data_IF_966716867539
#
_entry.id   IF_966716867539
#
_cell.length_a   1.000
_cell.length_b   1.000
_cell.length_c   1.000
_cell.angle_alpha   90.00
_cell.angle_beta   90.00
_cell.angle_gamma   90.00
#
_symmetry.space_group_name_H-M   'P 1'
#
loop_
_entity.id
_entity.type
_entity.pdbx_description
1 polymer ?
#
# COMPACT_ATOMS: atom_id res chain seq x y z
N UNK A 1 -16.21 14.11 -13.86
CA UNK A 1 -14.78 15.06 -13.77
C UNK A 1 -14.73 15.75 -12.66
N UNK A 2 -13.30 15.07 -11.62
CA UNK A 2 -13.32 15.81 -10.56
C UNK A 2 -12.17 17.31 -10.21
N UNK A 3 -12.39 18.19 -10.01
CA UNK A 3 -12.06 19.38 -10.60
C UNK A 3 -11.28 19.81 -9.05
N UNK A 4 -10.01 19.85 -9.02
CA UNK A 4 -9.21 20.39 -7.95
C UNK A 4 -8.70 21.74 -7.98
N UNK A 5 -8.41 22.64 -7.15
CA UNK A 5 -8.03 23.86 -7.22
C UNK A 5 -7.01 24.26 -6.48
N UNK A 6 -5.63 24.80 -6.56
CA UNK A 6 -4.48 25.61 -5.67
C UNK A 6 -4.27 26.70 -5.69
N UNK A 7 -4.19 27.42 -4.94
CA UNK A 7 -4.06 29.06 -5.48
C UNK A 7 -2.87 29.59 -4.03
N UNK A 8 -1.69 30.33 -4.69
CA UNK A 8 -0.48 30.43 -4.12
C UNK A 8 0.20 31.72 -4.65
N UNK A 9 1.20 32.24 -4.23
CA UNK A 9 1.92 33.06 -4.96
C UNK A 9 3.06 32.63 -5.78
N UNK A 10 3.91 31.37 -5.80
CA UNK A 10 5.12 30.63 -6.94
C UNK A 10 5.85 31.16 -7.17
N UNK A 11 6.26 32.04 -6.04
CA UNK A 11 7.73 33.42 -6.81
C UNK A 11 8.96 32.74 -7.29
N UNK A 12 9.41 30.89 -6.71
CA UNK A 12 9.91 30.18 -7.03
C UNK A 12 9.23 28.63 -6.68
N UNK A 13 9.08 28.04 -7.85
CA UNK A 13 8.84 26.55 -7.70
C UNK A 13 9.85 25.63 -6.79
N UNK A 14 9.67 25.49 -5.59
CA UNK A 14 10.89 24.71 -4.71
C UNK A 14 10.18 23.25 -4.13
N UNK A 15 10.66 22.00 -3.63
CA UNK A 15 10.07 20.83 -3.96
C UNK A 15 8.90 21.05 -2.61
N UNK A 16 8.52 21.97 -2.11
CA UNK A 16 7.31 21.86 -1.02
C UNK A 16 5.78 22.25 -2.32
N UNK A 17 6.19 23.13 -3.15
CA UNK A 17 5.02 23.44 -3.86
C UNK A 17 5.03 22.35 -5.01
N UNK A 18 6.01 21.89 -5.35
CA UNK A 18 6.12 20.41 -6.45
C UNK A 18 5.28 19.55 -6.03
N UNK A 19 5.35 18.76 -4.58
CA UNK A 19 4.24 18.39 -3.67
C UNK A 19 3.24 18.29 -3.66
N UNK A 20 2.89 19.92 -3.12
CA UNK A 20 1.39 20.80 -3.04
C UNK A 20 0.73 20.30 -4.43
N UNK A 21 1.78 20.50 -6.10
CA UNK A 21 0.82 20.26 -6.69
C UNK A 21 0.38 18.91 -7.10
N UNK A 22 1.74 17.97 -6.99
CA UNK A 22 1.54 16.52 -6.72
C UNK A 22 0.35 15.87 -6.33
N UNK A 23 0.57 16.31 -5.14
CA UNK A 23 -0.66 15.68 -4.22
C UNK A 23 -2.26 16.15 -4.91
N UNK A 24 -2.21 17.80 -5.13
CA UNK A 24 -3.22 18.22 -5.62
C UNK A 24 -3.96 17.71 -7.08
N UNK A 25 -3.06 17.14 -7.93
CA UNK A 25 -3.29 16.45 -9.34
C UNK A 25 -3.78 14.87 -8.85
N UNK A 26 -3.20 14.12 -7.58
CA UNK A 26 -3.23 12.96 -7.16
C UNK A 26 -4.82 12.75 -6.22
N UNK A 27 -5.75 14.01 -6.08
CA UNK A 27 -7.06 13.95 -5.40
C UNK A 27 -7.83 14.17 -6.58
N UNK A 28 -8.19 14.33 -7.84
CA UNK A 28 -8.68 14.67 -8.79
C UNK A 28 -8.46 14.49 -10.44
N UNK A 29 -9.11 14.70 -11.15
CA UNK A 29 -9.33 14.20 -12.83
C UNK A 29 -8.52 15.42 -13.03
N UNK A 30 -8.48 17.08 -12.69
CA UNK A 30 -8.88 18.16 -13.09
C UNK A 30 -8.04 18.97 -12.24
N UNK A 31 -6.35 19.42 -12.42
CA UNK A 31 -6.12 20.38 -11.61
C UNK A 31 -5.80 21.58 -12.12
N UNK A 32 -6.51 22.90 -11.77
CA UNK A 32 -6.56 23.91 -12.13
C UNK A 32 -5.85 24.90 -10.31
N UNK A 33 -5.00 25.60 -11.43
CA UNK A 33 -4.01 26.32 -10.52
C UNK A 33 -4.09 28.19 -10.48
N UNK A 34 -4.90 28.76 -9.41
CA UNK A 34 -4.38 30.15 -9.56
C UNK A 34 -2.96 30.98 -8.76
N UNK A 35 -2.83 32.01 -9.80
CA UNK A 35 -1.40 32.58 -9.16
C UNK A 35 -2.36 33.88 -8.89
N UNK A 36 -1.90 34.53 -7.71
CA UNK A 36 -1.99 35.76 -7.45
C UNK A 36 -1.46 36.60 -7.86
N UNK A 37 -1.98 37.72 -8.68
CA UNK A 37 -1.90 39.15 -9.23
C UNK A 37 -0.54 39.73 -8.62
N UNK A 38 0.31 40.39 -9.05
CA UNK A 38 1.44 41.87 -8.33
C UNK A 38 1.02 42.31 -7.70
N UNK A 39 -0.44 42.63 -8.07
CA UNK A 39 -1.69 43.66 -7.29
C UNK A 39 -2.20 42.97 -5.88
N UNK A 40 -2.15 41.77 -6.46
CA UNK A 40 -3.29 41.13 -4.91
C UNK A 40 -2.35 40.49 -3.90
N UNK A 41 -0.52 39.83 -4.25
CA UNK A 41 0.28 39.61 -3.59
C UNK A 41 1.25 40.79 -2.97
N UNK A 42 1.29 41.90 -3.93
CA UNK A 42 1.31 42.85 -3.18
C UNK A 42 2.81 43.06 -2.91
N UNK A 43 3.44 42.86 -1.45
CA UNK A 43 4.75 42.55 -1.28
C UNK A 43 5.45 41.36 -1.37
N UNK A 44 4.98 40.46 -1.27
CA UNK A 44 5.15 38.86 -1.54
C UNK A 44 5.11 38.34 -2.32
N UNK A 45 5.03 39.07 -3.80
CA UNK A 45 5.69 39.03 -4.75
C UNK A 45 6.83 39.63 -4.99
N UNK A 46 7.55 38.57 -5.17
CA UNK A 46 9.18 38.56 -5.63
C UNK A 46 10.04 38.56 -7.02
N UNK A 47 8.73 38.15 -7.99
CA UNK A 47 8.79 37.37 -9.19
C UNK A 47 7.72 37.89 -10.00
N UNK A 48 7.60 38.67 -11.41
CA UNK A 48 6.42 39.34 -11.80
C UNK A 48 5.47 38.07 -12.56
N UNK A 49 4.24 38.34 -12.55
CA UNK A 49 3.30 37.62 -12.48
C UNK A 49 3.08 36.53 -13.33
N UNK A 50 3.78 37.06 -14.44
CA UNK A 50 3.77 36.73 -16.03
C UNK A 50 4.71 35.07 -15.30
N UNK A 51 6.15 35.63 -15.06
CA UNK A 51 6.97 34.55 -14.95
C UNK A 51 6.57 33.19 -14.05
N UNK A 52 5.63 34.05 -12.97
CA UNK A 52 5.12 32.95 -11.65
C UNK A 52 4.18 32.12 -12.89
N UNK A 53 3.18 32.28 -13.45
CA UNK A 53 2.29 32.19 -14.36
C UNK A 53 3.07 31.07 -14.94
N UNK A 54 4.15 31.50 -16.01
CA UNK A 54 4.66 30.27 -16.88
C UNK A 54 5.24 29.31 -15.80
N UNK A 55 6.22 29.23 -15.37
CA UNK A 55 6.67 28.64 -14.52
C UNK A 55 5.44 27.39 -14.06
N UNK A 56 4.32 28.05 -13.05
CA UNK A 56 3.37 26.87 -13.04
C UNK A 56 2.82 26.34 -14.14
N UNK A 57 2.24 26.92 -15.22
CA UNK A 57 1.80 26.31 -16.49
C UNK A 57 3.02 25.26 -17.16
N UNK A 58 3.99 25.34 -16.78
CA UNK A 58 5.14 24.62 -17.42
C UNK A 58 5.57 23.18 -16.23
N UNK A 59 4.45 23.48 -15.14
CA UNK A 59 4.33 21.86 -14.70
C UNK A 59 3.45 20.91 -15.32
N UNK A 60 3.85 19.78 -15.48
CA UNK A 60 3.11 18.50 -15.76
C UNK A 60 1.90 17.86 -15.40
N UNK A 61 2.28 18.48 -14.17
CA UNK A 61 0.61 18.17 -13.29
C UNK A 61 -0.16 18.88 -13.18
N UNK A 62 -0.40 20.33 -14.11
CA UNK A 62 -1.04 21.14 -14.06
C UNK A 62 -1.24 21.46 -15.13
N UNK A 63 -3.04 21.08 -15.37
CA UNK A 63 -3.90 21.24 -16.07
C UNK A 63 -4.40 22.59 -16.67
N UNK A 64 -4.47 23.47 -15.66
CA UNK A 64 -4.92 24.80 -16.31
C UNK A 64 -4.47 25.77 -15.28
N UNK A 65 -3.85 26.91 -15.85
CA UNK A 65 -3.31 28.15 -14.86
C UNK A 65 -4.16 29.15 -15.03
N UNK A 66 -4.07 30.33 -14.43
CA UNK A 66 -4.88 31.63 -14.42
C UNK A 66 -4.00 32.29 -13.35
N UNK A 67 -4.46 34.04 -13.22
CA UNK A 67 -4.19 34.81 -12.61
C UNK A 67 -5.41 35.61 -11.62
N UNK A 68 -5.21 35.47 -10.26
CA UNK A 68 -5.74 35.80 -9.48
C UNK A 68 -5.75 37.29 -9.17
N UNK A 69 -7.07 38.05 -9.53
CA UNK A 69 -6.71 39.52 -9.94
C UNK A 69 -8.70 40.04 -8.88
N UNK A 70 -8.57 38.56 -8.18
CA UNK A 70 -10.24 39.06 -7.49
C UNK A 70 -10.25 38.26 -6.07
N UNK A 71 -11.03 38.89 -5.07
CA UNK A 71 -10.84 38.05 -4.14
C UNK A 71 -11.09 36.76 -3.85
N UNK A 72 -10.91 35.91 -2.93
CA UNK A 72 -10.43 34.42 -3.70
C UNK A 72 -11.58 33.20 -3.50
N UNK A 73 -12.78 34.56 -2.82
CA UNK A 73 -14.23 33.53 -2.18
C UNK A 73 -15.10 33.96 -3.58
N UNK A 74 -14.72 34.91 -4.22
CA UNK A 74 -15.40 35.42 -6.10
C UNK A 74 -14.95 33.89 -6.81
N UNK A 75 -13.22 33.75 -6.64
CA UNK A 75 -13.06 33.09 -7.40
C UNK A 75 -13.27 31.62 -7.35
N UNK A 76 -13.51 31.27 -6.08
CA UNK A 76 -14.23 29.90 -5.52
C UNK A 76 -15.86 29.44 -6.04
N UNK A 77 -15.92 30.86 -5.92
CA UNK A 77 -17.66 30.07 -6.12
C UNK A 77 -18.16 30.63 -7.87
N UNK A 78 -17.12 31.13 -8.46
CA UNK A 78 -16.87 30.98 -9.94
C UNK A 78 -16.93 29.83 -9.95
N UNK A 79 -15.59 29.76 -9.99
CA UNK A 79 -14.78 28.28 -10.72
C UNK A 79 -15.49 27.08 -10.13
N UNK A 80 -16.41 26.74 -8.45
CA UNK A 80 -16.75 25.64 -7.89
C UNK A 80 -16.24 24.51 -8.30
N UNK A 81 -14.93 24.32 -7.78
CA UNK A 81 -13.76 23.05 -7.78
C UNK A 81 -14.28 21.92 -6.86
N UNK A 82 -14.91 20.97 -7.10
CA UNK A 82 -14.49 19.83 -5.95
C UNK A 82 -14.28 20.02 -4.59
N UNK A 83 -12.91 20.02 -4.89
CA UNK A 83 -11.79 20.25 -3.98
C UNK A 83 -10.75 21.44 -4.08
N UNK A 84 -10.74 22.27 -3.27
CA UNK A 84 -9.59 22.92 -2.70
C UNK A 84 -8.64 22.62 -1.82
N UNK A 85 -7.33 22.38 -2.54
CA UNK A 85 -5.49 21.70 -1.49
C UNK A 85 -5.48 23.16 -1.09
N UNK A 86 -4.63 23.26 -0.29
CA UNK A 86 -3.74 24.13 0.76
C UNK A 86 -2.44 23.37 1.48
N UNK A 87 -1.53 24.15 1.52
CA UNK A 87 -0.08 24.14 2.16
C UNK A 87 -0.47 23.30 3.58
N UNK A 88 0.03 22.46 4.30
CA UNK A 88 0.25 22.47 5.62
C UNK A 88 0.26 23.52 6.63
N UNK A 89 0.84 24.39 5.90
CA UNK A 89 1.18 25.94 7.38
C UNK A 89 0.11 26.35 7.15
N UNK A 90 -1.02 26.53 6.33
CA UNK A 90 -2.23 26.39 6.71
C UNK A 90 -3.54 26.34 7.49
N UNK A 91 -3.22 25.35 8.02
CA UNK A 91 -3.94 24.15 8.23
C UNK A 91 -4.89 25.11 9.79
N UNK A 92 -3.85 25.50 10.81
CA UNK A 92 -4.12 26.35 11.44
C UNK A 92 -4.55 27.63 11.84
N UNK A 93 -4.48 28.19 9.97
CA UNK A 93 -5.23 29.56 10.17
C UNK A 93 -6.64 29.51 10.08
N UNK A 94 -7.24 30.72 9.97
CA UNK A 94 -8.89 31.20 9.28
C UNK A 94 -8.53 30.98 7.86
N UNK A 95 -9.35 29.98 7.10
CA UNK A 95 -9.42 29.72 5.70
C UNK A 95 -10.32 30.30 5.34
N UNK A 96 -10.53 31.04 4.90
CA UNK A 96 -11.87 31.95 3.50
C UNK A 96 -11.78 30.86 2.86
N UNK A 97 -11.52 29.94 2.16
CA UNK A 97 -11.78 29.36 1.40
C UNK A 97 -12.46 28.59 1.91
N UNK A 98 -12.55 27.73 2.97
CA UNK A 98 -12.99 26.56 3.58
C UNK A 98 -14.37 26.55 3.06
N UNK A 99 -15.36 28.32 4.03
CA UNK A 99 -16.51 28.47 3.39
C UNK A 99 -17.49 28.60 2.34
N UNK A 100 -16.09 29.33 1.66
CA UNK A 100 -16.21 29.00 0.38
C UNK A 100 -16.79 28.02 -0.31
N UNK A 101 -16.07 27.42 -0.16
CA UNK A 101 -16.15 25.83 -0.72
C UNK A 101 -17.39 25.08 -0.18
N UNK A 102 -17.79 25.13 1.43
CA UNK A 102 -18.86 24.38 1.69
C UNK A 102 -19.71 24.89 1.09
N UNK A 103 -20.19 26.21 0.91
CA UNK A 103 -21.21 27.06 -0.09
C UNK A 103 -22.34 25.33 -0.65
N UNK A 104 -21.58 25.12 -1.78
CA UNK A 104 -22.13 23.94 -2.75
C UNK A 104 -21.64 22.52 -2.91
N UNK A 105 -20.83 22.05 -1.31
CA UNK A 105 -20.62 20.95 -1.01
C UNK A 105 -18.99 20.21 -1.18
N UNK A 106 -18.18 21.40 -1.80
CA UNK A 106 -17.35 21.59 -1.88
C UNK A 106 -15.97 21.06 -0.53
N UNK A 107 -14.91 20.79 -1.17
CA UNK A 107 -14.35 19.88 0.17
C UNK A 107 -12.84 20.93 0.18
N UNK A 108 -12.07 20.88 1.30
CA UNK A 108 -11.21 21.68 1.66
C UNK A 108 -10.10 20.70 2.31
N UNK A 109 -8.74 20.26 1.47
CA UNK A 109 -8.15 19.28 1.87
C UNK A 109 -6.29 20.17 1.93
N UNK A 110 -5.63 19.66 3.39
CA UNK A 110 -4.63 20.28 3.36
C UNK A 110 -3.38 19.15 2.94
N UNK A 111 -2.58 19.66 1.98
CA UNK A 111 -1.23 18.74 1.75
C UNK A 111 -0.60 18.30 2.91
N UNK A 112 -0.19 16.71 3.32
CA UNK A 112 0.96 16.70 3.72
C UNK A 112 2.41 16.75 3.96
N UNK A 113 2.67 18.47 3.75
CA UNK A 113 3.78 18.94 3.25
C UNK A 113 4.35 18.70 4.19
N UNK A 114 5.29 17.61 4.72
CA UNK A 114 6.17 17.11 5.18
C UNK A 114 7.49 17.86 4.69
N UNK A 115 8.26 18.50 4.64
CA UNK A 115 9.17 19.03 5.30
C UNK A 115 9.74 20.28 4.27
N UNK A 116 9.71 21.33 5.94
CA UNK A 116 10.36 21.98 5.79
C UNK A 116 11.83 22.04 5.81
N UNK A 117 12.61 22.25 4.28
CA UNK A 117 13.93 22.32 4.05
C UNK A 117 14.78 23.53 4.85
N UNK A 118 15.02 22.96 6.12
CA UNK A 118 15.88 23.91 6.93
C UNK A 118 17.26 23.13 6.48
N UNK A 119 18.33 23.80 6.32
CA UNK A 119 20.14 23.00 6.25
C UNK A 119 20.52 22.13 7.42
N UNK A 120 19.26 22.74 8.72
CA UNK A 120 19.13 22.00 9.93
C UNK A 120 18.45 20.26 9.79
N UNK A 121 17.35 20.51 9.20
CA UNK A 121 16.75 19.25 9.02
C UNK A 121 17.47 18.18 8.46
N UNK A 122 18.45 18.71 6.97
CA UNK A 122 19.66 18.14 6.19
C UNK A 122 20.82 17.31 7.23
N UNK A 123 21.25 18.20 7.98
CA UNK A 123 22.07 17.46 9.23
C UNK A 123 21.75 16.68 10.24
N UNK A 124 19.85 16.69 10.42
CA UNK A 124 19.48 15.61 11.43
C UNK A 124 19.12 14.39 10.74
N UNK A 125 18.82 14.66 9.19
CA UNK A 125 19.06 13.49 8.38
C UNK A 125 20.00 12.62 8.40
N UNK A 126 21.26 13.54 8.38
CA UNK A 126 22.69 12.57 7.92
C UNK A 126 22.87 11.84 10.01
N UNK A 127 22.39 12.65 10.88
CA UNK A 127 22.85 12.03 12.21
C UNK A 127 21.47 10.76 12.29
N UNK A 128 20.57 10.92 11.88
CA UNK A 128 19.75 9.38 11.63
C UNK A 128 19.62 8.85 10.54
N UNK A 129 20.46 9.25 9.76
CA UNK A 129 21.02 7.98 8.43
C UNK A 129 22.34 7.25 9.47
N UNK A 130 22.59 7.69 10.43
CA UNK A 130 23.35 6.80 11.18
C UNK A 130 22.74 6.12 12.46
N UNK A 131 21.60 6.61 12.31
CA UNK A 131 20.37 5.56 13.25
C UNK A 131 19.69 4.67 12.48
N UNK A 132 20.07 3.68 12.36
CA UNK A 132 19.57 2.16 10.81
C UNK A 132 18.03 2.07 12.00
N UNK A 133 17.26 2.33 11.50
CA UNK A 133 15.58 1.81 12.01
C UNK A 133 14.86 3.02 12.44
N UNK A 134 15.49 4.27 12.82
CA UNK A 134 13.87 5.02 12.97
C UNK A 134 12.74 5.09 12.09
N UNK A 135 11.84 4.22 12.61
CA UNK A 135 10.33 4.21 12.53
C UNK A 135 9.92 5.76 12.83
N UNK A 136 9.25 6.66 12.10
CA UNK A 136 8.73 7.90 12.25
C UNK A 136 6.74 7.46 12.80
N UNK A 137 6.46 7.59 13.71
CA UNK A 137 4.85 7.53 14.18
C UNK A 137 4.44 8.53 13.28
N UNK A 138 2.94 8.64 12.76
CA UNK A 138 2.19 9.25 12.05
C UNK A 138 1.43 10.02 12.80
N UNK A 139 2.00 10.92 14.00
CA UNK A 139 1.11 11.78 14.72
C UNK A 139 -0.04 12.35 13.98
N UNK A 140 0.20 13.35 12.81
CA UNK A 140 -0.96 13.75 12.30
C UNK A 140 -1.92 13.06 11.48
N UNK A 141 -1.78 12.02 11.05
CA UNK A 141 -2.86 11.07 10.81
C UNK A 141 -3.22 10.36 11.87
N UNK A 142 -2.99 10.06 13.10
CA UNK A 142 -3.48 9.59 14.01
C UNK A 142 -4.20 10.61 14.84
N UNK A 143 -4.01 12.06 15.03
CA UNK A 143 -4.55 13.14 15.64
C UNK A 143 -6.14 13.83 14.23
N UNK A 144 -6.05 13.29 13.21
CA UNK A 144 -7.18 13.70 12.22
C UNK A 144 -7.94 12.79 12.31
N UNK A 145 -7.27 11.47 12.68
CA UNK A 145 -8.88 10.48 12.69
C UNK A 145 -9.33 9.68 14.13
N UNK A 146 -8.57 10.23 15.11
CA UNK A 146 -9.40 10.53 16.41
C UNK A 146 -8.72 9.17 17.52
N UNK A 147 -7.16 8.88 16.75
CA UNK A 147 -7.03 8.13 18.02
C UNK A 147 -5.47 8.11 18.65
N UNK A 148 -4.84 7.23 19.40
CA UNK A 148 -4.06 7.24 20.02
C UNK A 148 -3.25 5.79 19.86
N UNK A 149 -2.15 6.28 20.43
CA UNK A 149 -1.27 5.46 20.63
C UNK A 149 -1.46 3.77 21.78
N UNK A 150 -1.80 4.27 22.22
CA UNK A 150 -2.73 3.32 23.28
C UNK A 150 -4.02 2.68 23.15
N UNK A 151 -4.65 3.48 21.89
CA UNK A 151 -5.54 2.53 21.51
C UNK A 151 -5.09 1.73 20.39
N UNK A 152 -3.92 1.86 19.65
CA UNK A 152 -3.26 0.89 18.96
C UNK A 152 -2.86 -0.47 19.80
N UNK A 153 -2.48 -0.29 20.94
CA UNK A 153 -1.67 -1.10 21.28
C UNK A 153 -2.86 -1.86 22.02
N UNK A 154 -4.24 -1.68 22.45
CA UNK A 154 -5.08 -2.43 22.87
C UNK A 154 -5.81 -3.13 21.33
N UNK A 155 -5.58 -2.76 20.90
CA UNK A 155 -5.70 -3.57 18.82
C UNK A 155 -4.72 -4.56 18.86
N UNK A 156 -3.24 -4.86 19.12
CA UNK A 156 -2.25 -5.43 19.04
C UNK A 156 -2.63 -6.71 20.17
N UNK A 157 -2.90 -6.33 21.09
CA UNK A 157 -3.68 -7.53 22.68
C UNK A 157 -4.96 -8.39 21.87
N UNK A 158 -5.22 -7.49 20.96
CA UNK A 158 -6.76 -8.50 21.11
C UNK A 158 -6.57 -9.25 19.68
N UNK A 159 -5.04 -9.19 18.68
CA UNK A 159 -5.03 -10.06 17.74
C UNK A 159 -5.00 -11.47 17.62
N UNK A 160 -4.64 -11.59 19.36
CA UNK A 160 -4.10 -13.34 19.69
C UNK A 160 -5.22 -13.88 19.91
N UNK A 161 -5.45 -15.20 18.97
CA UNK A 161 -6.09 -16.20 18.98
C UNK A 161 -7.59 -16.01 18.08
N UNK A 162 -7.25 -14.88 16.87
CA UNK A 162 -8.17 -15.00 16.47
C UNK A 162 -8.07 -16.10 14.61
N UNK A 163 -8.73 -16.62 14.08
CA UNK A 163 -9.38 -17.81 13.39
C UNK A 163 -8.87 -17.40 12.24
N UNK A 164 -7.42 -17.51 11.32
CA UNK A 164 -7.15 -17.09 9.87
C UNK A 164 -7.09 -17.92 9.28
N UNK A 165 -7.72 -18.02 7.73
CA UNK A 165 -7.60 -18.72 6.57
C UNK A 165 -7.01 -17.96 6.46
N UNK A 166 -5.94 -18.55 5.30
CA UNK A 166 -4.86 -17.66 4.08
C UNK A 166 -5.27 -19.00 3.00
N UNK A 167 -5.87 -18.62 1.73
CA UNK A 167 -5.73 -19.50 0.83
C UNK A 167 -5.06 -18.40 -0.74
N UNK A 168 -4.17 -19.01 -1.41
CA UNK A 168 -3.14 -18.46 -1.80
C UNK A 168 -2.20 -19.48 -3.03
N UNK A 169 -1.38 -18.70 -3.49
CA UNK A 169 0.01 -19.09 -3.88
C UNK A 169 1.06 -19.15 -3.22
N UNK A 170 1.24 -20.18 -2.82
CA UNK A 170 2.44 -20.67 -2.64
C UNK A 170 4.04 -20.73 -2.90
N UNK A 171 4.77 -19.68 -2.49
CA UNK A 171 6.10 -19.10 -3.04
C UNK A 171 7.31 -19.51 -2.34
N UNK A 172 8.28 -20.01 -2.62
CA UNK A 172 9.80 -19.64 -1.87
C UNK A 172 10.36 -18.56 -2.48
N UNK A 173 10.87 -17.60 -1.85
CA UNK A 173 12.43 -16.75 -1.93
C UNK A 173 13.47 -17.44 -1.62
N UNK A 174 14.48 -17.46 -2.44
CA UNK A 174 15.84 -18.08 -2.35
C UNK A 174 16.70 -16.63 -2.58
N UNK A 175 17.72 -15.95 -1.98
CA UNK A 175 18.53 -14.97 -2.01
C UNK A 175 19.98 -15.93 -2.01
N UNK A 176 20.75 -15.71 -3.24
CA UNK A 176 21.72 -16.27 -3.58
C UNK A 176 22.43 -14.83 -3.42
N UNK A 177 23.52 -15.36 -2.26
CA UNK A 177 24.90 -13.95 -2.21
C UNK A 177 25.61 -14.54 -3.44
N UNK A 178 26.52 -13.42 -3.82
CA UNK A 178 27.20 -13.98 -5.29
C UNK A 178 28.39 -12.42 -5.11
N UNK A 179 29.98 -13.22 -5.44
CA UNK A 179 30.56 -12.80 -5.38
C UNK A 179 30.69 -12.03 -6.91
N UNK A 180 30.81 -11.06 -7.82
CA UNK A 180 30.79 -10.60 -8.56
C UNK A 180 32.59 -10.52 -9.27
N UNK A 181 32.14 -11.26 -10.14
CA UNK A 181 33.51 -11.86 -11.16
C UNK A 181 34.26 -11.16 -12.30
N UNK A 182 32.93 -9.85 -13.14
CA UNK A 182 33.14 -8.99 -13.59
C UNK A 182 32.80 -9.68 -14.82
N UNK A 183 33.07 -8.72 -16.16
CA UNK A 183 32.08 -9.42 -17.55
C UNK A 183 32.31 -10.20 -18.34
N UNK A 184 31.72 -11.28 -18.55
CA UNK A 184 32.62 -12.39 -19.37
C UNK A 184 33.19 -11.54 -21.37
N UNK A 185 34.11 -12.64 -20.95
CA UNK A 185 35.03 -12.11 -22.55
C UNK A 185 34.05 -12.34 -23.78
N UNK A 186 33.13 -13.58 -23.33
CA UNK A 186 32.46 -13.95 -24.33
C UNK A 186 31.30 -13.03 -25.12
N UNK A 187 30.55 -12.86 -24.10
CA UNK A 187 29.10 -12.32 -24.12
C UNK A 187 29.24 -10.71 -22.87
N UNK A 188 28.44 -9.49 -23.16
CA UNK A 188 28.16 -8.54 -22.23
C UNK A 188 27.32 -8.58 -21.29
N UNK A 189 27.88 -9.45 -20.67
CA UNK A 189 27.03 -10.45 -19.40
C UNK A 189 28.08 -10.35 -17.90
N UNK A 190 27.09 -10.26 -17.13
CA UNK A 190 27.69 -10.28 -15.38
C UNK A 190 27.89 -11.56 -15.27
N UNK A 191 29.61 -12.01 -14.60
CA UNK A 191 29.62 -13.33 -14.23
C UNK A 191 29.89 -13.37 -12.38
N UNK A 192 28.91 -14.06 -12.12
CA UNK A 192 29.02 -14.41 -10.59
C UNK A 192 29.48 -15.49 -10.11
N UNK A 193 29.82 -15.63 -8.58
CA UNK A 193 29.67 -16.93 -8.49
C UNK A 193 29.01 -17.03 -6.89
N UNK A 194 28.06 -18.18 -6.75
CA UNK A 194 27.27 -18.31 -5.52
C UNK A 194 28.37 -17.98 -4.58
N UNK A 195 28.13 -17.71 -3.37
CA UNK A 195 28.66 -18.24 -1.75
C UNK A 195 27.73 -18.78 -1.08
N UNK A 196 26.67 -18.31 -0.58
CA UNK A 196 25.47 -18.90 -0.02
C UNK A 196 24.09 -17.99 -0.24
N UNK A 197 23.39 -19.20 0.08
CA UNK A 197 21.85 -19.18 -0.29
C UNK A 197 21.34 -19.34 0.73
N UNK A 198 20.17 -18.09 1.00
CA UNK A 198 18.94 -18.50 2.46
C UNK A 198 17.85 -18.01 1.50
N UNK A 199 16.96 -19.49 1.97
CA UNK A 199 15.42 -19.55 1.78
C UNK A 199 14.72 -19.03 2.79
N UNK A 200 13.40 -18.27 1.90
CA UNK A 200 12.31 -17.99 3.02
C UNK A 200 10.77 -18.19 2.66
N UNK A 201 9.98 -18.39 3.27
CA UNK A 201 8.68 -18.66 2.88
C UNK A 201 7.78 -17.18 1.78
N UNK A 202 7.43 -17.09 1.26
CA UNK A 202 6.85 -16.03 0.18
C UNK A 202 5.53 -16.17 0.08
N UNK A 203 4.63 -15.18 -0.73
CA UNK A 203 3.41 -15.13 -1.47
C UNK A 203 2.90 -15.70 -0.23
N UNK A 204 1.81 -16.67 -0.14
CA UNK A 204 0.42 -16.55 0.41
C UNK A 204 1.23 -17.64 2.24
N UNK A 205 2.40 -17.91 1.80
CA UNK A 205 3.22 -18.93 2.86
C UNK A 205 4.07 -17.87 3.92
N UNK A 206 4.19 -16.56 3.63
CA UNK A 206 4.75 -15.32 4.47
C UNK A 206 3.30 -14.30 5.06
N UNK A 207 2.60 -14.53 4.15
CA UNK A 207 1.00 -13.93 4.78
C UNK A 207 0.83 -14.72 6.58
N UNK A 208 0.46 -16.22 6.22
CA UNK A 208 0.20 -17.28 6.81
C UNK A 208 1.06 -16.92 7.94
N UNK A 209 2.37 -17.20 8.39
CA UNK A 209 3.66 -16.71 8.83
C UNK A 209 3.44 -15.58 9.54
N UNK A 210 3.01 -14.37 8.56
CA UNK A 210 3.07 -13.02 9.43
C UNK A 210 1.95 -13.30 10.66
N UNK A 211 0.47 -13.92 9.92
CA UNK A 211 -0.75 -14.06 10.97
C UNK A 211 -0.18 -15.02 12.31
N UNK A 212 0.42 -15.90 12.11
CA UNK A 212 0.87 -16.69 13.08
C UNK A 212 1.76 -16.16 13.84
N UNK A 213 2.64 -15.33 13.99
CA UNK A 213 3.70 -14.18 14.33
C UNK A 213 2.75 -13.59 15.21
N UNK A 214 1.39 -12.91 14.91
CA UNK A 214 0.68 -12.27 16.03
C UNK A 214 -0.23 -12.40 16.65
N UNK A 215 0.08 -14.22 16.98
CA UNK A 215 -0.75 -14.67 18.01
C UNK A 215 -1.92 -15.48 17.55
N UNK A 216 -2.55 -15.38 15.57
CA UNK A 216 -3.51 -15.80 15.44
C UNK A 216 -3.54 -17.38 15.09
N UNK A 217 -4.22 -18.31 15.00
CA UNK A 217 -4.45 -19.53 15.08
C UNK A 217 -4.83 -19.95 13.16
N UNK A 218 -3.84 -20.20 12.49
CA UNK A 218 -3.67 -19.94 11.08
C UNK A 218 -3.96 -21.35 10.42
N UNK A 219 -5.24 -21.52 9.46
CA UNK A 219 -4.63 -22.25 8.63
C UNK A 219 -4.82 -21.49 7.12
N UNK A 220 -3.76 -22.51 6.60
CA UNK A 220 -3.37 -22.30 5.29
C UNK A 220 -3.38 -23.60 4.75
N UNK A 221 -4.53 -22.84 2.99
CA UNK A 221 -4.21 -23.77 2.30
C UNK A 221 -3.69 -23.69 1.09
N UNK A 222 -3.36 -24.20 0.09
CA UNK A 222 -2.33 -24.14 -1.35
C UNK A 222 -2.17 -25.71 -2.15
N UNK A 223 -1.24 -25.01 -2.86
CA UNK A 223 -1.08 -26.20 -3.80
C UNK A 223 0.71 -25.79 -4.17
N UNK A 224 1.18 -26.70 -3.88
CA UNK A 224 2.89 -27.02 -4.13
C UNK A 224 3.09 -28.24 -5.52
N UNK A 225 4.26 -27.96 -5.84
CA UNK A 225 4.95 -29.30 -6.75
C UNK A 225 5.20 -30.46 -5.53
N UNK A 226 5.24 -31.83 -6.23
CA UNK A 226 6.12 -33.12 -5.73
C UNK A 226 7.98 -32.60 -6.04
N UNK A 227 8.32 -31.60 -4.79
CA UNK A 227 9.61 -30.94 -5.03
C UNK A 227 10.68 -30.86 -3.92
N UNK A 228 11.51 -30.57 -3.68
CA UNK A 228 12.38 -29.93 -2.78
C UNK A 228 12.40 -28.51 -2.12
N UNK A 229 11.52 -27.58 -2.96
CA UNK A 229 11.66 -26.30 -2.82
C UNK A 229 9.68 -26.36 -1.94
N UNK A 230 8.70 -27.51 -2.38
CA UNK A 230 7.34 -27.64 -1.51
C UNK A 230 7.92 -28.01 -0.40
N UNK A 231 8.97 -29.26 -0.26
CA UNK A 231 9.05 -29.92 1.06
C UNK A 231 9.74 -28.76 2.18
N UNK A 232 10.47 -27.85 1.75
CA UNK A 232 11.03 -27.19 2.03
C UNK A 232 10.37 -25.84 2.63
N UNK A 233 8.95 -25.63 2.03
CA UNK A 233 7.69 -24.74 2.57
C UNK A 233 7.22 -25.22 3.54
N UNK A 234 6.94 -26.39 3.33
CA UNK A 234 5.69 -27.35 4.41
C UNK A 234 6.50 -27.42 5.57
N UNK A 235 7.72 -27.87 5.50
CA UNK A 235 8.75 -27.93 6.83
C UNK A 235 8.55 -26.61 8.11
N UNK A 236 8.74 -25.26 7.17
CA UNK A 236 8.83 -24.06 7.48
C UNK A 236 7.49 -23.33 8.09
N UNK A 237 6.22 -23.70 7.37
CA UNK A 237 5.00 -23.62 7.62
C UNK A 237 4.92 -24.64 9.24
N UNK A 238 5.32 -25.90 9.17
CA UNK A 238 4.79 -26.12 10.62
C UNK A 238 5.69 -26.12 11.85
N UNK A 239 7.01 -24.96 11.33
CA UNK A 239 8.25 -24.31 12.61
C UNK A 239 7.06 -23.12 12.76
N UNK A 240 6.57 -22.70 12.18
CA UNK A 240 4.88 -21.64 12.40
C UNK A 240 4.37 -21.83 13.15
N UNK A 241 4.11 -23.10 13.38
CA UNK A 241 2.76 -23.64 13.86
C UNK A 241 1.54 -23.09 13.17
N UNK A 242 1.92 -23.34 11.67
CA UNK A 242 0.51 -23.28 11.31
C UNK A 242 0.01 -24.49 10.54
N UNK A 243 -1.09 -24.90 10.37
CA UNK A 243 -1.75 -25.92 10.34
C UNK A 243 -2.48 -25.91 9.10
N UNK A 244 -1.35 -26.36 7.70
CA UNK A 244 -1.19 -26.31 6.43
C UNK A 244 -1.57 -27.40 5.82
N UNK A 245 -2.47 -27.32 4.84
CA UNK A 245 -3.57 -27.85 3.76
C UNK A 245 -2.83 -28.11 2.38
N UNK A 246 -1.62 -28.39 2.12
CA UNK A 246 -0.62 -28.20 0.78
C UNK A 246 -1.22 -29.58 0.36
N UNK A 247 -1.76 -28.89 -0.91
CA UNK A 247 -2.18 -29.98 -2.16
C UNK A 247 -1.08 -30.21 -3.22
N UNK A 248 -0.39 -31.75 -3.30
CA UNK A 248 0.48 -31.52 -4.46
C UNK A 248 0.13 -31.82 -5.80
N UNK A 249 0.18 -31.02 -6.67
CA UNK A 249 0.16 -30.91 -8.09
C UNK A 249 1.52 -31.20 -8.69
N UNK A 250 1.07 -32.48 -9.08
CA UNK A 250 2.58 -32.70 -9.96
C UNK A 250 2.96 -32.41 -11.15
N UNK A 251 1.92 -31.81 -12.10
CA UNK A 251 2.16 -31.08 -13.17
C UNK A 251 2.73 -29.88 -13.29
N UNK A 252 3.36 -29.43 -12.20
CA UNK A 252 3.95 -27.89 -12.03
C UNK A 252 4.98 -28.00 -10.72
N UNK A 253 5.82 -27.25 -11.03
CA UNK A 253 7.30 -26.60 -10.17
C UNK A 253 6.44 -26.40 -8.77
N UNK A 254 6.56 -25.91 -7.83
CA UNK A 254 6.68 -25.10 -6.50
C UNK A 254 7.32 -24.04 -6.91
N UNK A 255 6.39 -23.04 -6.37
CA UNK A 255 7.05 -21.26 -6.88
C UNK A 255 8.52 -21.09 -6.36
N UNK A 256 10.06 -20.93 -7.14
CA UNK A 256 10.74 -20.21 -6.22
C UNK A 256 11.02 -19.67 -7.65
N UNK A 257 11.46 -17.92 -6.87
CA UNK A 257 11.97 -16.86 -6.85
C UNK A 257 12.93 -16.32 -6.20
N UNK A 258 14.03 -16.75 -7.16
CA UNK A 258 15.72 -16.37 -7.09
C UNK A 258 16.26 -14.86 -7.17
N UNK A 259 16.96 -14.75 -5.92
CA UNK A 259 17.36 -13.14 -6.43
C UNK A 259 18.91 -13.28 -6.06
N UNK A 260 19.34 -13.14 -7.27
CA UNK A 260 21.13 -13.40 -7.30
C UNK A 260 21.17 -11.50 -6.75
N UNK A 261 22.03 -11.55 -5.35
CA UNK A 261 23.17 -10.55 -5.26
C UNK A 261 24.44 -10.20 -4.75
N UNK A 262 24.60 -9.19 -5.05
CA UNK A 262 26.08 -9.03 -4.77
C UNK A 262 26.35 -7.69 -4.28
N UNK A 263 27.20 -7.05 -3.44
CA UNK A 263 26.96 -5.84 -2.49
C UNK A 263 26.25 -5.25 -2.09
N UNK A 264 24.99 -6.05 -1.57
CA UNK A 264 23.76 -5.43 -0.96
C UNK A 264 22.92 -5.44 -2.32
N UNK A 265 23.01 -5.03 -3.70
CA UNK A 265 22.47 -5.02 -4.70
C UNK A 265 21.59 -6.24 -5.40
N UNK A 266 20.77 -6.94 -5.68
CA UNK A 266 20.16 -7.85 -6.46
C UNK A 266 20.36 -7.57 -8.10
N UNK A 267 21.10 -7.85 -8.58
CA UNK A 267 21.57 -8.43 -10.19
C UNK A 267 20.92 -8.94 -10.96
N UNK A 268 20.39 -9.92 -10.94
CA UNK A 268 19.13 -10.43 -11.48
C UNK A 268 17.89 -11.41 -10.62
N UNK A 269 16.82 -11.54 -10.81
CA UNK A 269 15.64 -12.33 -10.69
C UNK A 269 15.18 -13.63 -11.55
N UNK A 270 15.33 -14.78 -11.21
CA UNK A 270 14.80 -15.97 -12.03
C UNK A 270 13.59 -16.36 -11.01
N UNK A 271 12.93 -16.65 -11.83
CA UNK A 271 11.49 -17.13 -11.37
C UNK A 271 11.25 -18.57 -12.10
N UNK A 272 10.96 -19.75 -10.81
CA UNK A 272 10.84 -20.79 -11.42
C UNK A 272 9.32 -21.10 -11.23
N UNK A 273 7.97 -20.58 -12.08
CA UNK A 273 6.55 -21.05 -11.98
C UNK A 273 6.09 -21.37 -13.26
N UNK A 274 4.47 -21.65 -13.03
CA UNK A 274 3.87 -21.88 -13.53
C UNK A 274 2.30 -21.46 -13.14
N UNK A 275 1.68 -20.96 -14.63
CA UNK A 275 1.19 -19.78 -14.31
C UNK A 275 -0.68 -20.26 -14.85
N UNK A 276 -0.67 -21.59 -15.31
CA UNK A 276 -1.83 -22.21 -15.60
C UNK A 276 -3.00 -22.37 -14.37
N UNK A 277 -4.43 -22.58 -14.54
CA UNK A 277 -5.05 -22.39 -13.58
C UNK A 277 -4.64 -24.04 -12.48
N UNK A 278 -4.99 -24.61 -11.43
CA UNK A 278 -4.89 -25.93 -10.54
C UNK A 278 -5.83 -26.66 -11.27
N UNK A 279 -5.81 -28.03 -11.52
CA UNK A 279 -7.42 -29.09 -11.94
C UNK A 279 -8.67 -28.63 -11.25
N UNK A 280 -9.83 -29.10 -11.94
CA UNK A 280 -11.23 -29.17 -10.91
C UNK A 280 -10.64 -29.94 -9.91
N UNK A 281 -10.39 -31.49 -9.77
CA UNK A 281 -9.80 -31.86 -8.68
C UNK A 281 -9.54 -31.51 -7.15
N UNK A 282 -8.52 -30.50 -7.97
CA UNK A 282 -7.93 -29.79 -6.72
C UNK A 282 -8.53 -28.16 -6.88
N UNK A 283 -9.11 -27.88 -7.34
CA UNK A 283 -10.22 -26.58 -6.78
C UNK A 283 -11.23 -27.69 -5.57
N UNK A 284 -11.42 -28.63 -6.14
CA UNK A 284 -12.54 -29.30 -5.32
C UNK A 284 -12.07 -30.05 -3.57
N UNK A 285 -11.33 -30.19 -4.15
CA UNK A 285 -10.34 -30.40 -2.33
C UNK A 285 -9.86 -28.76 -1.31
N UNK A 286 -9.33 -27.84 -2.41
CA UNK A 286 -9.88 -26.62 -1.92
C UNK A 286 -10.94 -25.94 -1.56
N UNK A 287 -11.52 -26.24 -1.95
CA UNK A 287 -13.01 -25.86 -1.85
C UNK A 287 -13.33 -26.18 -0.31
N UNK A 288 -13.77 -27.45 -0.22
CA UNK A 288 -14.23 -28.75 0.44
C UNK A 288 -13.31 -28.38 1.93
N UNK A 289 -11.87 -28.11 1.81
CA UNK A 289 -11.52 -27.82 3.04
C UNK A 289 -11.68 -26.22 3.79
N UNK A 290 -11.78 -25.62 2.68
CA UNK A 290 -12.05 -24.12 3.17
C UNK A 290 -13.59 -23.89 3.90
N UNK A 291 -14.20 -25.03 3.05
CA UNK A 291 -15.79 -25.15 3.70
C UNK A 291 -15.53 -25.42 5.21
N UNK A 292 -15.21 -26.09 5.48
CA UNK A 292 -14.61 -27.23 6.77
C UNK A 292 -14.07 -25.91 8.07
N UNK A 293 -13.61 -25.25 7.80
CA UNK A 293 -12.62 -24.24 8.40
C UNK A 293 -13.80 -22.94 8.32
N UNK A 294 -14.69 -22.85 7.63
CA UNK A 294 -14.97 -21.16 6.99
C UNK A 294 -16.14 -21.11 8.34
N UNK A 295 -16.83 -21.65 8.80
CA UNK A 295 -18.02 -21.57 10.36
C UNK A 295 -17.19 -21.05 11.19
N UNK A 296 -15.92 -21.43 11.32
CA UNK A 296 -15.45 -21.02 12.89
C UNK A 296 -14.26 -20.06 12.58
N UNK A 297 -14.02 -19.18 11.31
CA UNK A 297 -13.01 -18.45 10.65
C UNK A 297 -13.36 -16.89 11.43
N UNK A 298 -12.40 -16.16 11.21
CA UNK A 298 -13.05 -14.73 12.10
C UNK A 298 -12.44 -13.89 10.80
N UNK A 299 -11.41 -14.34 10.39
CA UNK A 299 -10.54 -13.76 8.99
C UNK A 299 -10.43 -14.77 7.49
N UNK A 300 -10.37 -13.83 6.20
CA UNK A 300 -9.99 -14.77 5.51
C UNK A 300 -9.13 -14.06 4.45
N UNK A 301 -8.54 -14.32 4.25
CA UNK A 301 -7.25 -13.87 3.23
C UNK A 301 -7.07 -14.45 2.01
N UNK A 302 -7.11 -13.85 1.15
CA UNK A 302 -6.89 -14.23 -0.81
C UNK A 302 -5.11 -13.94 -0.35
N UNK A 303 -4.39 -14.45 -0.70
CA UNK A 303 -2.89 -13.96 -1.16
C UNK A 303 -2.95 -14.26 -2.96
N UNK A 304 -2.90 -13.73 -3.93
CA UNK A 304 -2.82 -14.27 -5.01
C UNK A 304 -1.62 -13.53 -5.32
N UNK A 305 -0.75 -14.32 -6.53
CA UNK A 305 0.20 -13.88 -7.33
C UNK A 305 0.13 -14.11 -8.50
N UNK A 306 -1.27 -14.81 -9.34
CA UNK A 306 -1.39 -15.45 -10.65
C UNK A 306 -0.64 -16.64 -11.00
N UNK A 307 -0.66 -17.40 -10.01
CA UNK A 307 0.27 -18.38 -10.67
C UNK A 307 -0.82 -19.66 -10.37
N UNK A 308 -1.89 -19.01 -10.66
CA UNK A 308 -3.00 -20.50 -10.37
C UNK A 308 -3.79 -21.10 -9.50
N UNK A 309 -3.46 -21.10 -8.11
CA UNK A 309 -3.67 -21.57 -6.82
C UNK A 309 -5.38 -21.07 -7.01
N UNK A 310 -5.73 -19.86 -7.15
CA UNK A 310 -6.83 -19.10 -7.30
C UNK A 310 -7.56 -18.92 -8.44
N UNK A 311 -8.36 -19.62 -8.85
CA UNK A 311 -8.99 -19.72 -10.38
C UNK A 311 -10.35 -19.13 -9.86
N UNK A 312 -10.74 -18.04 -11.01
CA UNK A 312 -11.95 -17.73 -10.66
C UNK A 312 -13.22 -17.96 -10.27
N UNK A 313 -13.79 -18.99 -10.38
CA UNK A 313 -14.63 -20.11 -10.17
C UNK A 313 -14.59 -20.35 -8.64
N UNK A 314 -13.46 -20.85 -8.51
CA UNK A 314 -13.15 -21.11 -6.73
C UNK A 314 -13.00 -19.63 -6.16
N UNK A 315 -12.83 -18.71 -5.87
CA UNK A 315 -13.07 -17.37 -5.40
C UNK A 315 -14.55 -17.29 -5.63
N UNK A 316 -15.07 -16.98 -5.77
CA UNK A 316 -16.34 -16.57 -6.59
C UNK A 316 -17.29 -17.76 -5.45
N UNK A 317 -16.87 -18.87 -5.70
CA UNK A 317 -17.45 -19.88 -4.70
C UNK A 317 -17.57 -19.84 -2.93
N UNK A 318 -16.04 -19.20 -2.51
CA UNK A 318 -15.66 -18.90 -1.49
C UNK A 318 -15.88 -17.83 -0.79
N UNK A 319 -16.37 -16.73 -1.68
CA UNK A 319 -16.66 -15.32 -1.35
C UNK A 319 -18.15 -15.54 -1.13
N UNK A 320 -18.99 -16.50 -1.84
CA UNK A 320 -20.53 -16.95 -1.69
C UNK A 320 -20.42 -17.61 -0.06
N UNK A 321 -20.00 -18.43 0.08
CA UNK A 321 -20.01 -19.35 1.35
C UNK A 321 -19.27 -18.54 2.81
N UNK A 322 -18.04 -17.76 2.50
CA UNK A 322 -18.04 -16.24 3.36
C UNK A 322 -19.60 -15.26 3.68
N UNK A 323 -20.09 -14.71 2.52
CA UNK A 323 -20.97 -14.01 2.84
C UNK A 323 -21.99 -14.00 3.65
N UNK A 324 -22.69 -13.79 4.63
CA UNK A 324 -23.64 -14.22 5.17
C UNK A 324 -22.65 -14.77 6.68
N UNK A 325 -21.64 -14.77 7.07
CA UNK A 325 -20.76 -15.25 7.83
C UNK A 325 -20.64 -13.67 8.84
N UNK A 326 -20.18 -14.05 9.95
CA UNK A 326 -18.84 -13.02 10.49
C UNK A 326 -17.46 -12.66 9.87
N UNK A 327 -17.29 -13.45 8.83
CA UNK A 327 -15.65 -13.64 8.59
C UNK A 327 -15.37 -12.12 7.80
N UNK A 328 -14.37 -11.34 8.11
CA UNK A 328 -13.69 -10.84 7.53
C UNK A 328 -12.70 -10.86 6.33
N UNK A 329 -13.00 -10.86 5.39
CA UNK A 329 -12.44 -10.56 4.11
C UNK A 329 -11.87 -9.72 3.42
N UNK A 330 -9.98 -10.15 2.90
CA UNK A 330 -9.44 -9.50 2.81
C UNK A 330 -8.25 -10.37 1.47
N UNK A 331 -8.01 -9.22 0.42
CA UNK A 331 -7.01 -9.72 -0.75
C UNK A 331 -6.03 -8.87 -1.13
N UNK A 332 -5.15 -9.46 -1.38
CA UNK A 332 -3.72 -8.58 -2.26
C UNK A 332 -4.04 -9.84 -3.77
N UNK A 333 -3.97 -8.97 -4.39
CA UNK A 333 -3.87 -9.33 -6.06
C UNK A 333 -2.03 -9.47 -6.80
N UNK A 334 -1.27 -9.80 -6.57
CA UNK A 334 -0.19 -8.81 -7.37
C UNK A 334 0.07 -9.13 -9.00
N UNK A 335 -0.10 -8.42 -9.46
CA UNK A 335 0.68 -8.64 -10.88
C UNK A 335 2.10 -8.64 -11.31
N UNK A 336 2.34 -10.07 -11.36
CA UNK A 336 3.87 -10.27 -11.52
C UNK A 336 4.46 -9.68 -13.05
N UNK A 337 3.08 -9.83 -13.72
CA UNK A 337 3.00 -9.98 -15.19
C UNK A 337 1.96 -8.63 -15.90
N UNK A 338 1.75 -8.51 -17.09
CA UNK A 338 1.06 -6.91 -17.74
C UNK A 338 -0.47 -7.78 -17.63
N UNK A 339 -0.92 -8.81 -16.66
CA UNK A 339 -1.99 -9.46 -16.22
C UNK A 339 -2.45 -9.65 -14.83
N UNK A 340 -3.12 -8.97 -14.23
CA UNK A 340 -3.78 -9.26 -13.21
C UNK A 340 -4.96 -8.04 -12.42
N UNK A 341 -6.44 -8.64 -11.71
CA UNK A 341 -7.13 -8.32 -11.80
C UNK A 341 -7.75 -8.14 -10.30
N UNK A 342 -7.18 -7.63 -9.29
CA UNK A 342 -7.70 -7.39 -8.08
C UNK A 342 -9.30 -7.57 -7.61
N UNK A 343 -9.83 -6.53 -8.92
CA UNK A 343 -11.40 -6.61 -9.04
C UNK A 343 -12.15 -7.58 -9.03
N UNK A 344 -11.18 -8.88 -9.05
CA UNK A 344 -11.99 -10.27 -9.41
C UNK A 344 -12.30 -10.07 -7.85
N UNK A 345 -11.97 -10.02 -7.15
CA UNK A 345 -12.14 -9.94 -5.38
C UNK A 345 -13.33 -8.97 -4.80
N UNK A 346 -14.05 -9.49 -5.32
CA UNK A 346 -15.63 -8.43 -5.14
C UNK A 346 -15.79 -9.22 -3.56
N UNK A 347 -16.46 -7.75 -3.42
CA UNK A 347 -17.00 -7.66 -1.64
C UNK A 347 -16.29 -7.50 -0.86
N UNK A 348 -14.53 -7.43 -0.59
CA UNK A 348 -13.92 -7.51 0.61
C UNK A 348 -14.22 -6.53 1.47
N UNK A 349 -14.10 -6.61 2.66
CA UNK A 349 -13.31 -5.48 3.63
C UNK A 349 -12.53 -4.76 3.05
N UNK A 350 -11.13 -5.53 2.85
CA UNK A 350 -10.16 -5.36 2.06
C UNK A 350 -9.51 -5.76 1.37
N UNK A 351 -8.99 -4.56 0.45
CA UNK A 351 -8.48 -4.63 -0.92
C UNK A 351 -6.99 -3.87 -0.44
N UNK A 352 -5.93 -4.19 -0.71
CA UNK A 352 -4.02 -3.84 -1.02
C UNK A 352 -3.37 -3.51 -2.03
N UNK A 353 -4.31 -3.11 -2.86
CA UNK A 353 -3.31 -3.19 -4.63
C UNK A 353 -1.99 -1.93 -4.27
N UNK A 354 -1.46 -2.11 -5.28
CA UNK A 354 -0.24 -1.09 -5.62
C UNK A 354 -0.98 -0.35 -7.00
N UNK A 355 -0.49 0.78 -6.62
CA UNK A 355 -1.42 1.48 -7.64
C UNK A 355 -0.67 1.20 -9.30
N UNK A 356 -0.19 0.48 -9.28
CA UNK A 356 0.16 -0.28 -10.72
C UNK A 356 -0.84 -1.46 -10.93
N UNK A 357 -1.38 -2.38 -9.64
CA UNK A 357 -1.95 -3.29 -10.06
C UNK A 357 -3.88 -2.67 -9.99
N UNK A 358 -4.27 -1.58 -9.21
CA UNK A 358 -5.01 -0.68 -9.67
C UNK A 358 -5.14 -0.19 -11.12
N UNK A 359 -4.33 0.18 -11.44
CA UNK A 359 -4.54 0.69 -12.60
C UNK A 359 -4.56 -0.70 -13.86
N UNK A 360 -4.15 -1.55 -13.51
CA UNK A 360 -4.26 -2.54 -14.55
C UNK A 360 -5.52 -3.23 -14.56
N UNK A 361 -6.40 -3.39 -13.30
CA UNK A 361 -7.33 -3.88 -13.10
C UNK A 361 -8.83 -2.77 -13.70
N UNK A 362 -8.39 -1.47 -13.51
CA UNK A 362 -9.23 -0.29 -14.15
C UNK A 362 -8.79 -0.17 -15.64
N UNK A 363 -7.90 -0.45 -16.55
CA UNK A 363 -7.08 -0.29 -17.50
C UNK A 363 -7.15 1.53 -17.75
N UNK A 364 -6.65 1.99 -16.27
CA UNK A 364 -7.01 3.60 -16.07
C UNK A 364 -5.27 4.00 -15.98
N UNK A 365 -4.76 4.75 -16.72
CA UNK A 365 -3.43 5.36 -16.43
C UNK A 365 -3.36 7.18 -16.55
N UNK A 366 -4.68 7.44 -16.59
CA UNK A 366 -4.88 8.98 -16.52
C UNK A 366 -5.63 9.48 -15.26
N UNK A 367 -6.24 8.77 -14.34
CA UNK A 367 -6.67 9.25 -13.05
C UNK A 367 -5.99 9.58 -11.84
N UNK A 368 -6.63 10.68 -11.36
CA UNK A 368 -5.45 10.94 -10.36
C UNK A 368 -5.78 9.59 -8.95
N UNK A 369 -4.73 9.33 -8.26
CA UNK A 369 -5.02 8.47 -6.94
C UNK A 369 -6.09 8.14 -6.54
N UNK A 370 -6.87 9.03 -5.89
CA UNK A 370 -8.19 9.10 -5.00
C UNK A 370 -9.07 8.65 -5.60
N UNK A 371 -8.78 9.11 -7.31
CA UNK A 371 -10.21 9.07 -8.05
C UNK A 371 -10.17 7.47 -8.75
N UNK A 372 -8.96 6.91 -8.66
CA UNK A 372 -8.28 5.20 -9.07
C UNK A 372 -8.72 4.96 -7.68
N UNK A 373 -8.98 4.90 -6.76
CA UNK A 373 -8.92 4.13 -5.57
C UNK A 373 -10.47 4.36 -5.53
N UNK A 374 -11.43 4.88 -5.17
CA UNK A 374 -12.86 5.02 -5.21
C UNK A 374 -13.15 3.94 -6.66
N UNK A 375 -12.58 4.30 -7.60
CA UNK A 375 -12.95 3.28 -9.31
C UNK A 375 -12.89 2.46 -8.62
N UNK A 376 -11.99 1.81 -8.34
CA UNK A 376 -11.59 -0.07 -8.33
C UNK A 376 -12.57 -0.47 -7.20
N UNK A 377 -12.48 1.01 -5.81
CA UNK A 377 -13.23 0.25 -4.86
C UNK A 377 -14.70 0.20 -4.88
N UNK A 378 -15.26 0.40 -5.84
CA UNK A 378 -16.55 0.52 -6.63
C UNK A 378 -16.29 -0.57 -7.50
N UNK A 379 -16.10 -0.87 -8.37
CA UNK A 379 -16.01 -1.71 -9.36
C UNK A 379 -15.80 -3.30 -8.75
N UNK A 380 -15.03 -3.43 -7.46
CA UNK A 380 -14.88 -4.78 -6.71
C UNK A 380 -16.16 -4.67 -5.56
N UNK A 381 -16.81 -3.67 -5.32
CA UNK A 381 -17.48 -3.46 -4.28
C UNK A 381 -17.01 -4.10 -2.69
N UNK A 382 -16.14 -3.25 -2.43
CA UNK A 382 -15.03 -3.45 -1.36
C UNK A 382 -15.25 -1.92 -0.93
N UNK A 383 -15.54 -2.34 0.89
CA UNK A 383 -15.56 -1.63 1.66
C UNK A 383 -14.45 -0.68 2.20
N UNK A 384 -13.30 -0.93 2.03
CA UNK A 384 -12.04 -0.49 1.80
C UNK A 384 -10.72 -0.78 0.76
N UNK A 385 -10.31 0.51 0.64
CA UNK A 385 -9.12 0.09 -0.36
C UNK A 385 -7.90 0.86 0.34
N UNK A 386 -6.80 -0.05 0.16
CA UNK A 386 -5.61 0.51 0.57
C UNK A 386 -4.76 0.65 -0.66
N UNK A 387 -4.33 1.72 -1.60
CA UNK A 387 -3.76 2.11 -2.11
C UNK A 387 -2.47 1.85 -2.17
N UNK A 388 -1.46 0.90 -2.35
CA UNK A 388 -0.14 0.91 -1.45
C UNK A 388 1.02 1.96 -2.91
N UNK A 389 1.53 3.31 -2.13
CA UNK A 389 2.42 3.68 -3.48
C UNK A 389 4.20 4.10 -2.91
N UNK A 390 4.43 2.63 -2.39
CA UNK A 390 5.68 1.99 -1.98
C UNK A 390 6.38 3.38 -1.25
N UNK A 391 7.58 4.11 -1.67
CA UNK A 391 8.55 4.90 -0.85
C UNK A 391 7.43 6.39 -0.35
N UNK A 392 6.53 6.19 -1.15
CA UNK A 392 5.25 7.63 -0.64
C UNK A 392 3.93 7.33 0.13
N UNK A 393 4.27 5.63 0.72
CA UNK A 393 3.24 5.48 1.26
C UNK A 393 2.34 4.94 1.00
N UNK A 394 0.61 5.48 1.62
CA UNK A 394 -0.48 4.72 0.66
C UNK A 394 -1.77 5.21 1.26
N UNK A 395 -2.05 5.66 -0.04
CA UNK A 395 -3.85 6.07 0.39
C UNK A 395 -5.06 5.34 0.69
N UNK A 396 -5.36 5.42 1.14
CA UNK A 396 -6.89 4.92 2.01
C UNK A 396 -8.51 5.36 1.56
N UNK A 397 -9.04 4.84 0.94
CA UNK A 397 -10.39 5.08 0.42
C UNK A 397 -11.41 4.04 1.55
N UNK A 398 -12.29 4.70 2.32
CA UNK A 398 -12.45 3.84 3.25
C UNK A 398 -13.63 4.48 3.91
N UNK A 399 -15.09 3.96 4.45
CA UNK A 399 -16.19 4.46 4.40
C UNK A 399 -15.72 4.58 6.22
N UNK A 400 -16.31 6.38 6.32
CA UNK A 400 -16.48 6.95 8.09
C UNK A 400 -17.70 6.00 8.25
N UNK A 401 -17.90 6.29 10.20
CA UNK A 401 -19.02 5.98 10.80
C UNK A 401 -20.22 6.50 10.04
N UNK A 402 -20.14 7.55 9.66
CA UNK A 402 -20.81 8.70 9.11
C UNK A 402 -21.74 7.79 7.57
N UNK A 403 -21.00 6.87 7.20
CA UNK A 403 -21.82 6.53 6.10
C UNK A 403 -20.75 7.04 4.69
N UNK A 404 -20.33 8.16 4.72
CA UNK A 404 -19.61 8.68 3.72
C UNK A 404 -18.40 7.92 3.31
N UNK A 405 -17.78 7.64 2.31
CA UNK A 405 -16.55 7.51 1.78
C UNK A 405 -15.64 8.51 1.83
N UNK A 406 -14.21 8.15 2.44
CA UNK A 406 -13.61 9.39 2.85
C UNK A 406 -11.77 9.08 1.70
N UNK A 407 -11.13 9.69 1.27
CA UNK A 407 -9.93 9.39 1.35
C UNK A 407 -8.41 10.17 1.90
N UNK A 408 -7.81 9.64 2.32
CA UNK A 408 -6.77 10.23 3.08
C UNK A 408 -5.20 9.77 2.85
N UNK A 409 -4.51 9.97 3.57
CA UNK A 409 -2.90 9.31 2.77
C UNK A 409 -2.15 9.27 4.11
N UNK A 410 -1.63 8.11 4.61
CA UNK A 410 -0.30 8.00 5.32
C UNK A 410 1.16 8.15 4.45
N UNK A 411 2.01 8.53 5.16
CA UNK A 411 3.30 9.02 4.39
C UNK A 411 3.86 6.82 4.63
N UNK A 412 5.17 6.91 4.05
CA UNK A 412 5.64 5.77 4.36
C UNK A 412 6.69 5.75 6.01
N UNK A 413 6.50 4.88 6.49
CA UNK A 413 7.02 5.35 8.01
C UNK A 413 8.27 4.70 7.94
N UNK A 414 9.27 4.00 7.42
CA UNK A 414 10.28 3.56 7.44
C UNK A 414 10.92 4.55 6.02
N UNK A 415 12.35 5.64 6.31
CA UNK A 415 12.97 6.61 5.29
C UNK A 415 14.14 5.86 4.75
N UNK A 416 14.45 4.15 5.44
CA UNK A 416 15.41 3.86 5.25
C UNK A 416 15.59 2.35 4.78
N UNK A 417 14.34 1.60 3.52
CA UNK A 417 14.39 0.50 3.57
C UNK A 417 15.64 -0.12 2.78
N UNK A 418 15.71 -1.29 3.86
CA UNK A 418 16.86 -2.05 3.43
C UNK A 418 16.39 -3.09 1.67
N UNK A 419 15.27 -3.66 2.60
CA UNK A 419 14.70 -4.70 1.62
C UNK A 419 13.17 -4.27 1.34
N UNK A 420 12.41 -4.47 0.44
CA UNK A 420 11.09 -3.68 0.43
C UNK A 420 9.90 -5.41 0.40
N UNK A 421 10.53 -6.46 0.21
CA UNK A 421 10.23 -7.47 -0.02
C UNK A 421 8.67 -8.04 1.70
N UNK A 422 8.23 -8.62 0.66
CA UNK A 422 7.18 -8.65 2.19
C UNK A 422 6.36 -7.64 2.86
N UNK A 423 6.76 -6.14 2.55
CA UNK A 423 5.99 -4.82 2.88
C UNK A 423 3.99 -5.56 2.42
N UNK A 424 3.99 -5.79 1.51
CA UNK A 424 2.43 -5.40 1.54
C UNK A 424 2.11 -6.46 2.05
N UNK A 425 2.76 -7.69 1.86
CA UNK A 425 2.16 -8.86 2.88
C UNK A 425 1.93 -8.59 4.44
N UNK A 426 2.87 -7.85 4.76
CA UNK A 426 2.95 -7.45 6.59
C UNK A 426 1.73 -6.83 6.70
N UNK A 427 1.89 -5.91 5.78
CA UNK A 427 0.43 -4.28 5.54
C UNK A 427 -0.99 -4.99 5.37
N UNK A 428 -1.12 -6.34 5.14
CA UNK A 428 -2.49 -6.87 4.49
C UNK A 428 -2.81 -7.15 5.69
N UNK A 429 -1.88 -8.40 6.29
CA UNK A 429 -2.17 -9.17 7.88
C UNK A 429 -2.09 -8.54 8.68
N UNK A 430 -1.50 -7.41 9.12
CA UNK A 430 -1.77 -6.39 9.83
C UNK A 430 -2.76 -6.15 9.91
N UNK A 431 -3.24 -5.27 8.85
CA UNK A 431 -4.54 -4.48 8.72
C UNK A 431 -5.98 -5.16 8.55
N UNK A 432 -6.01 -6.19 8.38
CA UNK A 432 -7.22 -6.87 8.47
C UNK A 432 -7.48 -7.76 9.76
N UNK A 433 -6.31 -8.33 10.05
CA UNK A 433 -6.69 -8.76 11.44
C UNK A 433 -7.01 -7.56 12.56
N UNK A 434 -6.24 -6.13 12.28
CA UNK A 434 -7.02 -5.51 13.12
C UNK A 434 -8.30 -5.02 12.81
N UNK A 435 -8.53 -4.90 11.85
CA UNK A 435 -10.54 -4.62 11.24
C UNK A 435 -11.43 -5.70 12.11
N UNK A 436 -10.27 -6.98 12.38
CA UNK A 436 -11.39 -8.26 12.49
C UNK A 436 -11.60 -8.35 14.33
N UNK A 437 -10.87 -7.20 14.91
CA UNK A 437 -10.94 -6.97 16.36
C UNK A 437 -12.08 -5.84 16.41
N UNK A 438 -12.39 -4.74 15.76
CA UNK A 438 -13.06 -3.70 15.19
C UNK A 438 -12.19 -2.24 15.66
N UNK A 439 -10.74 -2.63 14.99
CA UNK A 439 -10.35 -1.05 14.20
C UNK A 439 -11.04 -0.78 13.01
N UNK A 440 -11.00 0.92 13.57
CA UNK A 440 -11.40 1.51 12.58
C UNK A 440 -10.24 1.02 11.15
N UNK A 441 -10.82 1.52 9.82
CA UNK A 441 -10.15 1.46 8.58
C UNK A 441 -8.49 2.19 8.88
N UNK A 442 -8.89 3.42 9.34
CA UNK A 442 -7.72 4.81 9.68
C UNK A 442 -6.82 3.63 10.96
N UNK A 443 -7.43 3.27 12.10
CA UNK A 443 -6.06 2.58 12.86
C UNK A 443 -5.49 1.25 12.01
N UNK A 444 -6.12 0.40 11.12
CA UNK A 444 -5.92 -0.58 10.61
C UNK A 444 -4.62 -0.48 9.63
N UNK A 445 -4.87 0.96 8.94
CA UNK A 445 -3.87 1.08 7.70
C UNK A 445 -2.67 2.14 8.56
N UNK A 446 -2.88 2.59 10.15
CA UNK A 446 -1.78 2.68 10.38
C UNK A 446 -0.78 1.63 11.41
N UNK A 447 -1.58 0.68 11.60
CA UNK A 447 -0.82 -0.43 12.24
C UNK A 447 -0.13 -1.61 11.21
N UNK A 448 -0.65 -1.03 9.86
CA UNK A 448 -0.77 -2.05 8.50
C UNK A 448 0.78 -1.44 8.08
N UNK A 449 0.70 0.31 7.75
CA UNK A 449 1.86 0.52 7.64
C UNK A 449 3.13 0.45 8.79
N UNK A 450 2.84 0.62 9.90
CA UNK A 450 4.04 0.38 11.13
C UNK A 450 4.12 -1.33 10.50
N UNK A 451 3.62 -1.71 10.59
CA UNK A 451 4.05 -3.31 9.73
C UNK A 451 4.86 -3.00 8.88
N UNK A 452 4.81 -2.65 7.60
CA UNK A 452 4.97 -2.54 6.73
C UNK A 452 6.79 -1.73 6.42
N UNK A 453 6.70 -0.65 7.72
CA UNK A 453 8.45 0.04 8.25
C UNK A 453 8.86 -0.96 8.46
N UNK A 454 8.72 -1.98 9.57
CA UNK A 454 9.33 -2.48 10.44
C UNK A 454 9.46 -3.80 9.33
N UNK A 455 8.82 -4.32 8.55
CA UNK A 455 9.62 -5.21 7.29
C UNK A 455 10.18 -4.71 5.94
N UNK A 456 10.53 -3.55 6.01
CA UNK A 456 11.24 -3.15 4.86
C UNK A 456 12.75 -2.50 5.40
N UNK A 457 13.03 -2.32 7.21
CA UNK A 457 14.26 -2.36 7.98
C UNK A 457 14.45 -3.74 7.76
N UNK A 458 14.36 -4.81 7.28
CA UNK A 458 14.84 -6.09 7.55
C UNK A 458 16.09 -6.66 6.36
N UNK A 459 15.95 -7.88 5.96
CA UNK A 459 16.47 -8.36 4.51
C UNK A 459 15.93 -9.59 4.58
N UNK A 460 14.95 -9.80 4.03
CA UNK A 460 14.64 -11.05 3.10
C UNK A 460 13.02 -10.84 3.92
N UNK A 461 12.05 -12.10 3.18
CA UNK A 461 10.38 -12.27 4.14
C UNK A 461 11.08 -13.07 5.61
N UNK A 462 10.77 -12.05 6.22
CA UNK A 462 10.92 -12.82 8.02
C UNK A 462 9.13 -12.68 8.66
N UNK A 463 8.42 -13.52 8.87
CA UNK A 463 7.37 -13.14 9.53
C UNK A 463 7.81 -12.10 11.04
N UNK A 464 6.61 -11.44 10.84
CA UNK A 464 6.65 -10.44 11.68
C UNK A 464 6.15 -10.78 13.11
N UNK A 465 6.07 -9.83 14.24
CA UNK A 465 6.40 -10.53 15.38
C UNK A 465 5.24 -10.10 16.33
N UNK A 466 4.40 -10.07 16.81
CA UNK A 466 3.44 -9.03 17.70
C UNK A 466 4.57 -7.89 18.47
N UNK A 467 5.46 -8.69 18.90
CA UNK A 467 6.34 -7.91 19.96
C UNK A 467 7.04 -6.75 19.71
N UNK A 468 7.23 -7.08 17.78
CA UNK A 468 8.07 -5.67 17.33
C UNK A 468 7.34 -4.58 16.92
N UNK A 469 6.00 -4.68 17.26
CA UNK A 469 5.06 -3.93 17.08
C UNK A 469 4.49 -2.98 18.45
N UNK A 470 4.76 -3.77 19.26
CA UNK A 470 4.29 -3.24 20.57
C UNK A 470 5.63 -2.04 21.24
N UNK A 471 7.10 -3.21 20.70
CA UNK A 471 8.02 -2.44 20.53
C UNK A 471 8.31 -0.64 19.89
N UNK A 472 7.57 -0.77 18.78
CA UNK A 472 7.96 0.69 18.18
C UNK A 472 6.57 1.32 18.52
N UNK A 473 5.07 1.00 19.08
CA UNK A 473 4.30 2.05 19.29
C UNK A 473 4.56 2.40 21.00
N UNK A 474 5.79 1.87 21.40
CA UNK A 474 5.63 2.13 23.24
C UNK A 474 6.61 2.90 23.40
N UNK A 475 8.31 3.07 22.02
CA UNK A 475 9.02 4.11 21.91
C UNK A 475 8.48 5.41 21.45
#
# INVERSE_FOLDING_TARGET
MRTVFVSGNFNVLHPGHLRLLRFAKEVGDKLIVGVWSDRCAGKDAYVPESLRLEGVTANGWVDDAFLIDAPIREVIAELKPDVVVKGKEHQSTDNLERDAVAVYGGSLLFSSGEVAFSSLDLIKRHIKETDHGAIEFPKEFATRHGFSRERLLEILEKLSGLRVIVIGDLIVDEYVTCEPLGMSQEDPSIVVTPIDSQKFLGGAGIVAAHASGLGGQVSFISVAGDDEVGSFAIAELEKSNIAASVFTDSSRPTTLKQRLRADGKTLLRVSHLHQGSISSELQDRIRNEALQLLPQADVLIFSDFNYGCLPQELIVELIHEAEGGRVIMAADSQSSSQFGDVARFEGMQLLTPTEREARLSLRNHEDGLAVLAEKLCNLAKAQCLFLKLGSEGMIIHAQESSGDMRTDRIPALNAYPRDVAGAGDSLLVVSVMSMAVGASPWEAACLGSLAGAIQVGRIGNMPLRKQELFDELSA
#
